data_IF_142333650846
#
_entry.id   IF_142333650846
#
_cell.length_a   1.000
_cell.length_b   1.000
_cell.length_c   1.000
_cell.angle_alpha   90.00
_cell.angle_beta   90.00
_cell.angle_gamma   90.00
#
_symmetry.space_group_name_H-M   'P 1'
#
loop_
_entity.id
_entity.type
_entity.pdbx_description
1 polymer ?
#
# COMPACT_ATOMS: atom_id res chain seq x y z
N UNK A 1 15.60 -17.97 7.03
CA UNK A 1 16.60 -16.99 7.52
C UNK A 1 15.90 -15.48 7.00
N UNK A 2 16.44 -14.45 7.80
CA UNK A 2 16.37 -13.09 7.10
C UNK A 2 16.94 -12.58 6.57
N UNK A 3 17.20 -12.93 5.12
CA UNK A 3 17.96 -12.25 4.34
C UNK A 3 18.38 -10.57 4.06
N UNK A 4 19.18 -9.96 5.29
CA UNK A 4 19.67 -8.72 5.14
C UNK A 4 18.87 -7.62 4.37
N UNK A 5 17.41 -8.04 4.59
CA UNK A 5 16.36 -6.86 4.00
C UNK A 5 15.90 -6.33 4.61
N UNK A 6 16.81 -4.77 4.28
CA UNK A 6 16.01 -3.75 5.20
C UNK A 6 15.13 -2.87 4.31
N UNK A 7 13.94 -2.40 5.30
CA UNK A 7 13.01 -1.56 4.78
C UNK A 7 13.32 -0.03 4.98
N UNK A 8 13.01 0.91 4.15
CA UNK A 8 13.24 2.62 4.05
C UNK A 8 11.56 2.60 3.97
N UNK A 9 11.31 4.10 4.80
CA UNK A 9 10.35 5.06 4.22
C UNK A 9 10.15 5.34 2.90
N UNK A 10 9.13 5.35 2.51
CA UNK A 10 8.49 5.00 0.88
C UNK A 10 8.33 3.53 0.25
N UNK A 11 9.09 2.65 1.01
CA UNK A 11 8.69 1.30 0.29
C UNK A 11 7.53 0.55 0.70
N UNK A 12 7.31 0.37 -0.83
CA UNK A 12 5.89 -0.31 -1.23
C UNK A 12 6.44 -1.34 -0.87
N UNK A 13 5.24 -2.26 -0.38
CA UNK A 13 5.23 -4.07 -0.28
C UNK A 13 3.76 -3.79 -0.71
N UNK A 14 3.75 -5.23 -1.99
CA UNK A 14 2.49 -5.91 -2.60
C UNK A 14 2.66 -6.85 -2.18
N UNK A 15 1.57 -7.88 -1.55
CA UNK A 15 1.22 -9.11 -1.23
C UNK A 15 0.18 -9.63 -2.64
N UNK A 16 0.42 -10.85 -3.28
CA UNK A 16 -0.60 -11.65 -3.50
C UNK A 16 -0.87 -12.54 -3.16
N UNK A 17 -1.09 -12.58 -2.00
CA UNK A 17 -1.74 -13.42 -0.53
C UNK A 17 -2.80 -12.73 -0.03
N UNK A 18 -3.55 -13.33 0.82
CA UNK A 18 -4.77 -13.20 1.52
C UNK A 18 -4.88 -13.67 3.02
N UNK A 19 -5.64 -13.10 3.59
CA UNK A 19 -5.91 -13.65 5.51
C UNK A 19 -7.02 -14.62 5.13
N UNK A 20 -8.20 -14.68 3.76
CA UNK A 20 -9.08 -15.06 3.49
C UNK A 20 -9.34 -16.61 2.85
N UNK A 21 -8.11 -17.04 2.99
CA UNK A 21 -8.01 -18.69 2.27
C UNK A 21 -8.00 -18.64 0.83
N UNK A 22 -8.29 -17.76 0.26
CA UNK A 22 -8.42 -17.04 -1.36
C UNK A 22 -6.72 -17.99 -2.07
N UNK A 23 -6.99 -18.68 -2.77
CA UNK A 23 -5.81 -19.03 -3.90
C UNK A 23 -4.73 -17.71 -3.92
N UNK A 24 -3.35 -18.05 -3.59
CA UNK A 24 -2.44 -16.85 -4.05
C UNK A 24 -2.82 -16.44 -5.52
N UNK A 25 -2.84 -15.38 -5.56
CA UNK A 25 -2.42 -13.99 -6.99
C UNK A 25 -4.04 -14.21 -7.37
N UNK A 26 -5.16 -14.14 -6.48
CA UNK A 26 -6.66 -13.48 -6.77
C UNK A 26 -6.87 -12.47 -6.34
N UNK A 27 -5.98 -12.44 -5.25
CA UNK A 27 -6.36 -11.00 -4.20
C UNK A 27 -4.94 -10.91 -3.85
N UNK A 28 -4.59 -9.53 -3.63
CA UNK A 28 -3.41 -9.22 -2.49
C UNK A 28 -3.88 -8.31 -1.78
N UNK A 29 -3.10 -7.83 -1.10
CA UNK A 29 -2.84 -6.46 -0.25
C UNK A 29 -1.59 -5.80 -0.18
N UNK A 30 -1.79 -4.33 -0.01
CA UNK A 30 -0.51 -3.42 -0.07
C UNK A 30 -0.22 -2.74 1.18
N UNK A 31 1.02 -2.24 1.36
CA UNK A 31 1.43 -1.11 2.25
C UNK A 31 2.17 -0.66 2.14
N UNK A 32 2.49 0.76 2.69
CA UNK A 32 3.43 1.63 2.79
C UNK A 32 4.56 1.81 4.16
N UNK A 33 5.65 1.88 3.89
CA UNK A 33 6.72 1.95 4.92
C UNK A 33 6.79 3.47 5.07
N UNK A 34 6.72 3.50 6.29
CA UNK A 34 6.61 4.78 7.34
C UNK A 34 8.31 5.22 7.55
N UNK A 35 9.27 4.38 8.39
CA UNK A 35 10.15 4.15 8.52
C UNK A 35 11.12 2.71 8.49
N UNK A 36 11.89 2.30 9.04
CA UNK A 36 12.51 1.26 9.21
C UNK A 36 12.22 -0.05 10.03
N UNK A 37 10.70 -0.02 10.74
CA UNK A 37 9.79 -0.58 11.42
C UNK A 37 8.76 -0.84 10.91
N UNK A 38 8.53 0.58 10.66
CA UNK A 38 6.43 0.68 10.33
C UNK A 38 5.74 0.67 9.09
N UNK A 39 4.92 0.07 8.97
CA UNK A 39 3.81 0.29 7.70
C UNK A 39 2.43 1.00 8.13
N UNK A 40 1.99 1.59 7.08
CA UNK A 40 0.53 2.32 7.23
C UNK A 40 -0.31 1.36 5.81
N UNK A 41 -0.83 1.08 6.49
CA UNK A 41 -2.24 -0.19 5.53
C UNK A 41 -3.35 0.34 5.82
N UNK A 42 -4.34 0.13 4.75
CA UNK A 42 -5.72 0.27 4.82
C UNK A 42 -6.61 -1.33 4.77
N UNK A 43 -7.03 -1.73 5.49
CA UNK A 43 -8.08 -3.18 6.12
C UNK A 43 -9.52 -2.62 6.04
N UNK A 44 -10.54 -3.97 6.22
CA UNK A 44 -11.63 -4.40 6.11
C UNK A 44 -12.07 -3.93 7.40
N UNK A 45 -11.08 -4.12 8.60
CA UNK A 45 -11.66 -4.52 9.75
C UNK A 45 -11.30 -2.68 10.29
N UNK A 46 -11.85 -2.16 10.86
CA UNK A 46 -12.07 -1.06 12.17
C UNK A 46 -10.36 -1.35 12.67
N UNK A 47 -9.24 -0.14 13.19
CA UNK A 47 -9.14 0.65 12.22
C UNK A 47 -8.95 0.21 10.81
N UNK A 48 -9.78 0.91 9.95
CA UNK A 48 -9.69 0.69 8.70
C UNK A 48 -8.34 1.18 8.15
N UNK A 49 -7.71 2.51 8.74
CA UNK A 49 -6.62 2.47 8.49
C UNK A 49 -5.15 2.84 9.55
N UNK A 50 -4.18 1.88 9.52
CA UNK A 50 -3.66 1.44 10.89
C UNK A 50 -2.31 1.26 10.68
N UNK A 51 -1.14 1.52 11.62
CA UNK A 51 0.59 1.01 11.71
C UNK A 51 0.26 -0.02 12.03
N UNK A 52 1.41 -0.83 11.43
CA UNK A 52 1.48 -2.50 11.91
C UNK A 52 3.36 -2.51 11.42
N UNK A 53 3.70 -3.47 12.28
CA UNK A 53 5.07 -4.02 11.90
C UNK A 53 5.83 -4.40 10.57
N UNK A 54 6.30 -4.24 10.11
CA UNK A 54 7.00 -4.99 8.73
C UNK A 54 7.44 -6.30 8.97
N UNK A 55 7.75 -6.83 10.44
CA UNK A 55 7.55 -8.49 10.55
C UNK A 55 6.44 -8.97 10.82
N UNK A 56 5.29 -8.17 11.09
CA UNK A 56 3.70 -8.53 11.21
C UNK A 56 3.30 -8.96 9.88
N UNK A 57 3.41 -7.97 8.92
CA UNK A 57 3.19 -7.90 7.68
C UNK A 57 3.94 -9.16 6.98
N UNK A 58 4.77 -9.16 7.55
CA UNK A 58 5.79 -10.40 6.17
C UNK A 58 5.29 -12.04 6.65
N UNK A 59 4.89 -12.27 8.33
CA UNK A 59 4.12 -13.25 8.55
C UNK A 59 2.87 -13.39 7.86
N UNK A 60 1.90 -12.51 7.78
CA UNK A 60 0.60 -12.43 7.20
C UNK A 60 0.56 -12.67 5.60
N UNK A 61 1.60 -12.36 5.15
CA UNK A 61 1.84 -12.05 3.72
C UNK A 61 2.88 -12.34 3.07
N UNK A 62 3.49 -13.71 2.75
CA UNK A 62 4.74 -14.10 2.80
C UNK A 62 5.40 -14.09 1.47
N UNK A 63 4.47 -14.07 0.77
CA UNK A 63 4.44 -14.03 -0.42
C UNK A 63 3.70 -12.83 -1.33
N UNK A 64 5.26 -11.82 -1.10
CA UNK A 64 5.08 -10.36 -1.19
C UNK A 64 6.10 -9.73 -2.61
N UNK A 65 6.15 -8.28 -2.47
CA UNK A 65 7.29 -7.88 -3.43
C UNK A 65 7.60 -6.83 -2.67
N UNK A 66 8.44 -6.21 -2.73
CA UNK A 66 8.81 -5.13 -2.18
C UNK A 66 9.95 -4.20 -3.33
N UNK A 67 9.08 -3.08 -3.33
CA UNK A 67 9.69 -1.77 -4.47
C UNK A 67 10.04 -0.28 -3.26
N UNK A 68 11.39 0.03 -4.19
CA UNK A 68 11.50 1.38 -3.50
C UNK A 68 11.89 2.53 -4.47
N UNK A 69 11.37 3.30 -4.05
CA UNK A 69 12.07 4.79 -4.60
C UNK A 69 12.92 4.94 -5.01
N UNK A 70 13.75 5.64 -5.71
CA UNK A 70 14.85 5.40 -6.19
C UNK A 70 15.78 6.94 -5.80
N UNK A 71 14.28 7.70 -5.33
CA UNK A 71 14.74 9.18 -4.67
C UNK A 71 14.37 8.99 -3.50
N UNK A 72 14.99 9.09 -2.28
CA UNK A 72 14.91 8.99 -0.92
C UNK A 72 14.24 10.13 -0.52
N UNK A 73 14.28 11.25 -1.06
CA UNK A 73 13.23 12.38 -0.85
C UNK A 73 12.12 11.93 -1.25
N UNK A 74 11.49 11.31 -2.28
CA UNK A 74 9.99 10.68 -2.85
C UNK A 74 9.96 9.90 -1.83
N UNK A 75 10.69 8.88 -0.86
CA UNK A 75 10.08 7.69 -0.30
C UNK A 75 9.85 8.33 0.98
N UNK A 76 10.67 9.06 1.94
CA UNK A 76 10.09 10.24 2.81
C UNK A 76 9.18 11.25 2.69
N UNK A 77 8.81 11.32 1.74
CA UNK A 77 7.50 12.61 1.60
C UNK A 77 6.19 12.25 1.29
N UNK A 78 5.92 10.47 0.74
CA UNK A 78 5.17 9.76 0.59
C UNK A 78 5.05 9.29 1.59
N UNK A 79 5.90 8.74 2.54
CA UNK A 79 5.77 7.84 3.91
C UNK A 79 5.08 9.35 4.92
N UNK A 80 5.65 10.58 5.22
CA UNK A 80 5.21 11.40 5.53
C UNK A 80 3.39 11.51 6.02
N UNK A 81 3.24 11.25 4.50
CA UNK A 81 2.15 11.62 4.01
C UNK A 81 1.22 10.30 4.40
N UNK A 82 1.57 9.42 4.35
CA UNK A 82 0.81 8.27 4.98
C UNK A 82 0.43 8.02 6.33
N UNK A 83 1.99 8.68 6.90
CA UNK A 83 1.94 8.74 8.30
C UNK A 83 0.81 9.93 8.66
N UNK A 84 1.03 11.20 8.19
CA UNK A 84 -0.20 12.10 8.98
C UNK A 84 -1.64 11.97 8.32
N UNK A 85 -2.13 10.97 7.18
CA UNK A 85 -3.49 10.19 6.97
C UNK A 85 -3.95 9.26 7.63
N UNK A 86 -2.55 8.17 8.32
CA UNK A 86 -2.76 7.59 9.59
C UNK A 86 -3.48 8.46 11.13
N UNK A 87 -2.45 9.53 11.13
CA UNK A 87 -3.13 9.83 12.27
C UNK A 87 -4.34 10.92 12.34
N UNK A 88 -4.34 11.77 11.07
CA UNK A 88 -5.84 12.14 11.11
C UNK A 88 -7.25 11.11 10.49
N UNK A 89 -6.81 9.56 10.47
CA UNK A 89 -8.04 9.00 10.39
C UNK A 89 -8.24 8.81 12.08
N UNK A 90 -7.37 8.54 12.58
CA UNK A 90 -7.13 8.05 14.32
C UNK A 90 -7.64 8.87 15.29
N UNK A 91 -7.47 10.52 14.84
CA UNK A 91 -8.08 11.73 15.26
C UNK A 91 -9.23 12.05 14.99
N UNK A 92 -10.01 11.87 13.70
CA UNK A 92 -10.92 11.35 13.65
C UNK A 92 -12.25 10.66 14.04
N UNK A 93 -11.76 9.28 13.76
CA UNK A 93 -12.24 8.44 14.77
C UNK A 93 -12.36 8.38 16.07
N UNK A 94 -11.46 9.08 16.74
CA UNK A 94 -11.84 9.52 18.29
C UNK A 94 -12.65 10.50 18.29
N UNK A 95 -12.66 11.43 17.88
CA UNK A 95 -13.56 12.48 17.86
C UNK A 95 -14.98 12.12 17.10
N UNK A 96 -15.58 11.34 16.56
CA UNK A 96 -16.30 11.12 15.90
C UNK A 96 -16.69 11.59 14.73
N UNK A 97 -15.50 12.58 13.66
CA UNK A 97 -15.91 12.89 12.79
C UNK A 97 -15.40 12.50 11.37
N UNK A 98 -15.52 12.64 9.96
CA UNK A 98 -15.73 12.26 9.02
C UNK A 98 -14.38 11.63 9.16
N UNK A 99 -14.77 10.29 8.24
CA UNK A 99 -13.76 8.94 8.05
C UNK A 99 -13.94 8.31 7.11
N UNK A 100 -12.88 7.90 6.33
CA UNK A 100 -13.23 6.97 4.78
C UNK A 100 -13.59 5.58 5.28
N UNK A 101 -14.60 4.80 5.15
CA UNK A 101 -14.66 3.85 5.17
C UNK A 101 -13.68 3.11 4.14
N UNK A 102 -13.50 1.70 4.26
CA UNK A 102 -12.66 1.00 3.39
C UNK A 102 -14.37 0.28 2.42
N UNK A 103 -13.68 0.27 1.15
CA UNK A 103 -14.53 -0.29 0.33
C UNK A 103 -13.70 -0.22 -0.66
N UNK A 104 -13.82 -1.54 -1.61
CA UNK A 104 -13.15 -2.04 -2.44
C UNK A 104 -13.66 -1.69 -3.88
N UNK A 105 -14.43 -1.28 -4.62
CA UNK A 105 -15.07 -0.73 -5.37
C UNK A 105 -14.83 -0.02 -6.60
N UNK A 106 -15.66 -0.53 -7.65
CA UNK A 106 -15.36 1.10 -8.99
C UNK A 106 -15.68 1.59 -8.47
N UNK A 107 -15.32 3.11 -9.42
CA UNK A 107 -16.37 4.41 -9.13
C UNK A 107 -15.98 5.39 -8.21
N UNK A 108 -15.16 4.73 -7.25
CA UNK A 108 -14.51 5.45 -5.76
C UNK A 108 -13.31 6.32 -6.34
N UNK A 109 -13.37 7.95 -6.83
CA UNK A 109 -12.13 8.62 -7.36
C UNK A 109 -10.90 8.50 -6.67
N UNK A 110 -9.94 8.01 -7.40
CA UNK A 110 -8.62 7.59 -6.37
C UNK A 110 -8.16 8.92 -5.73
N UNK A 111 -8.41 10.21 -5.82
CA UNK A 111 -7.94 11.08 -5.62
C UNK A 111 -8.70 11.85 -4.55
N UNK A 112 -10.02 11.29 -3.91
CA UNK A 112 -10.43 11.44 -2.82
C UNK A 112 -9.95 10.34 -1.83
N UNK A 113 -9.28 11.09 -0.65
CA UNK A 113 -9.00 10.55 0.86
C UNK A 113 -10.37 10.27 1.72
N UNK A 114 -11.27 10.67 1.53
CA UNK A 114 -12.30 11.56 2.26
C UNK A 114 -13.12 10.59 2.87
N UNK A 115 -13.47 9.96 1.08
CA UNK A 115 -15.05 9.12 0.42
C UNK A 115 -14.67 7.68 1.06
N UNK A 116 -13.98 6.91 0.27
CA UNK A 116 -13.32 5.85 0.13
C UNK A 116 -12.09 4.78 0.36
N UNK A 117 -11.18 4.08 1.01
CA UNK A 117 -10.55 3.81 1.18
C UNK A 117 -9.97 2.46 1.16
N UNK A 118 -8.55 1.77 0.41
CA UNK A 118 -8.43 0.51 0.16
C UNK A 118 -6.66 0.46 0.01
N UNK A 119 -6.36 -0.51 0.31
CA UNK A 119 -4.91 -0.84 0.53
C UNK A 119 -4.08 0.05 -0.45
N UNK A 120 -3.97 -0.62 -1.67
CA UNK A 120 -3.51 -0.09 -2.97
C UNK A 120 -3.66 1.66 -3.37
N UNK A 121 -5.61 1.80 -2.87
CA UNK A 121 -5.34 3.07 -2.91
C UNK A 121 -4.70 3.70 -2.16
N UNK A 122 -4.65 3.72 -0.55
CA UNK A 122 -3.84 4.46 0.37
C UNK A 122 -2.39 4.65 -0.09
N UNK A 123 -1.37 3.73 -0.64
CA UNK A 123 -0.40 3.73 -1.29
C UNK A 123 -0.08 5.08 -2.56
N UNK A 124 -1.06 4.84 -3.44
CA UNK A 124 -1.57 6.05 -4.45
C UNK A 124 -1.72 7.47 -3.87
N UNK A 125 -2.80 7.46 -2.75
CA UNK A 125 -2.88 8.63 -2.47
C UNK A 125 -2.07 9.47 -1.30
N UNK A 126 -0.68 8.29 -1.25
CA UNK A 126 0.53 8.57 -0.30
C UNK A 126 1.47 9.40 -1.44
N UNK A 127 1.39 8.72 -2.38
CA UNK A 127 2.75 9.52 -3.46
C UNK A 127 1.90 10.88 -4.12
N UNK A 128 0.60 10.48 -4.50
CA UNK A 128 0.29 11.58 -4.95
C UNK A 128 -0.05 12.55 -4.55
N UNK A 129 0.09 12.93 -3.09
CA UNK A 129 -0.31 14.13 -2.04
C UNK A 129 0.78 14.54 -1.61
N UNK A 130 1.90 13.44 -1.32
CA UNK A 130 3.20 13.27 -0.69
C UNK A 130 4.17 13.97 -1.44
N UNK A 131 4.07 13.97 -2.91
CA UNK A 131 5.20 13.91 -3.92
C UNK A 131 4.63 14.28 -5.07
N UNK A 132 3.43 14.76 -5.51
CA UNK A 132 2.63 14.79 -6.68
C UNK A 132 2.97 13.68 -7.41
N UNK A 133 3.20 12.25 -7.55
CA UNK A 133 3.43 11.53 -8.38
C UNK A 133 2.07 10.59 -8.39
N UNK A 134 1.62 10.77 -9.48
CA UNK A 134 0.18 9.90 -9.86
C UNK A 134 0.66 8.45 -10.97
N UNK A 135 0.26 7.18 -10.05
CA UNK A 135 0.98 5.95 -10.73
C UNK A 135 -0.37 6.21 -12.07
N UNK A 136 -0.37 5.39 -13.11
CA UNK A 136 -0.58 5.50 -14.23
C UNK A 136 -2.20 4.43 -13.86
N UNK A 137 -3.01 4.69 -14.27
CA UNK A 137 -4.26 3.71 -13.44
C UNK A 137 -5.43 4.31 -14.88
N UNK A 138 -6.46 3.33 -15.11
CA UNK A 138 -7.41 3.31 -15.81
C UNK A 138 -8.47 3.90 -15.86
N UNK A 139 -8.48 4.12 -14.30
CA UNK A 139 -9.89 4.85 -13.38
C UNK A 139 -10.91 4.09 -13.31
N UNK A 140 -10.20 2.49 -13.50
CA UNK A 140 -12.06 1.56 -12.92
C UNK A 140 -11.60 1.16 -11.29
N UNK A 141 -11.00 0.51 -11.13
CA UNK A 141 -10.48 0.20 -9.82
C UNK A 141 -8.86 -0.07 -9.87
N UNK A 142 -8.05 0.48 -8.69
CA UNK A 142 -6.47 0.58 -8.66
C UNK A 142 -6.14 -0.52 -7.65
N UNK A 143 -6.21 -1.29 -8.64
CA UNK A 143 -5.60 -3.02 -7.17
C UNK A 143 -4.62 -2.94 -6.99
N UNK A 144 -3.61 -4.20 -5.64
CA UNK A 144 -2.51 -4.45 -5.90
C UNK A 144 -1.99 -4.98 -6.89
N UNK A 145 -2.53 -5.67 -7.98
CA UNK A 145 -2.33 -5.96 -8.78
C UNK A 145 -1.64 -4.80 -9.99
N UNK A 146 -2.50 -3.83 -10.37
CA UNK A 146 -2.00 -2.52 -11.21
C UNK A 146 -0.81 -1.75 -10.56
N UNK A 147 -0.74 -1.82 -9.28
CA UNK A 147 0.25 -1.37 -8.43
C UNK A 147 1.69 -2.20 -8.60
N UNK A 148 1.65 -3.50 -8.74
CA UNK A 148 2.80 -4.59 -9.16
C UNK A 148 2.98 -4.08 -10.59
N UNK A 149 2.11 -3.47 -11.17
CA UNK A 149 2.46 -3.69 -13.06
C UNK A 149 2.86 -2.83 -13.14
N UNK A 150 2.49 -1.54 -12.54
CA UNK A 150 3.24 0.37 -12.19
C UNK A 150 4.29 -0.14 -11.68
N UNK A 151 4.69 -0.54 -10.69
CA UNK A 151 5.93 -0.08 -9.99
C UNK A 151 7.26 -1.04 -10.92
N UNK A 152 6.92 -1.91 -11.55
CA UNK A 152 7.83 -2.78 -12.20
C UNK A 152 8.37 -2.19 -13.20
N UNK A 153 7.49 -1.18 -13.72
CA UNK A 153 7.94 -0.92 -15.52
C UNK A 153 7.92 0.44 -14.85
N UNK A 154 8.03 1.45 -13.17
CA UNK A 154 8.12 2.55 -13.36
C UNK A 154 9.71 2.61 -13.43
N UNK A 155 10.40 3.83 -14.00
CA UNK A 155 11.99 3.79 -13.75
C UNK A 155 12.17 4.63 -12.83
N UNK A 156 11.12 5.32 -12.02
CA UNK A 156 11.40 6.04 -10.20
C UNK A 156 11.36 5.12 -9.21
N UNK A 157 11.31 3.26 -9.54
CA UNK A 157 11.36 2.63 -8.61
C UNK A 157 12.06 1.32 -9.19
N UNK A 158 12.40 1.10 -7.71
CA UNK A 158 13.51 -0.47 -7.81
C UNK A 158 12.78 -1.89 -7.26
N UNK A 159 12.78 -2.85 -7.94
CA UNK A 159 12.50 -4.24 -6.96
C UNK A 159 13.74 -4.58 -5.82
N UNK A 160 13.17 -4.20 -4.77
CA UNK A 160 14.22 -4.60 -4.13
C UNK A 160 14.34 -6.65 -3.57
N UNK A 161 12.91 -6.77 -3.33
CA UNK A 161 13.04 -8.24 -3.71
C UNK A 161 11.24 -8.98 -4.42
N UNK A 162 11.39 -9.98 -5.01
CA UNK A 162 9.80 -10.13 -5.24
C UNK A 162 10.35 -12.12 -4.48
N UNK A 163 9.03 -12.73 -3.66
CA UNK A 163 8.84 -13.97 -3.64
C UNK A 163 8.74 -14.97 -4.82
N UNK A 164 9.90 -15.87 -5.12
CA UNK A 164 9.44 -16.45 -6.31
C UNK A 164 8.30 -17.02 -7.01
N UNK A 165 7.21 -17.23 -5.83
CA UNK A 165 6.11 -17.93 -5.92
C UNK A 165 5.19 -16.55 -6.21
N UNK A 166 5.57 -15.37 -6.39
CA UNK A 166 4.62 -14.15 -6.37
C UNK A 166 4.32 -14.04 -7.79
N UNK A 167 2.94 -14.18 -8.07
CA UNK A 167 1.85 -13.82 -8.95
C UNK A 167 1.19 -13.51 -8.94
N UNK A 168 0.33 -12.11 -9.57
CA UNK A 168 -1.15 -12.58 -9.74
C UNK A 168 -1.72 -13.35 -11.09
N UNK A 169 -2.58 -14.03 -10.84
CA UNK A 169 -3.17 -14.85 -12.03
C UNK A 169 -4.83 -14.14 -12.50
N UNK A 170 -5.17 -12.92 -12.06
CA UNK A 170 -5.46 -12.36 -12.69
C UNK A 170 -5.12 -10.83 -12.73
N UNK A 171 -5.27 -10.57 -14.27
CA UNK A 171 -4.87 -8.98 -14.66
C UNK A 171 -6.00 -8.23 -14.57
N UNK A 172 -6.11 -7.51 -13.64
CA UNK A 172 -7.23 -6.38 -13.82
C UNK A 172 -7.28 -5.15 -14.51
#
# INVERSE_FOLDING_TARGET
MNSGREIKAGDILVACDNLYHIPHGYMGHAAIAVDDKWLVEATDNVPYIRMKSFEHFLKEHPIHAQYRPRSAEMGQMAASCAMDYQLKYANNLRQGENKPTFAFLSGSPLHDPWGTVYCSKLVWLSYFYGVQYAFANDFGLFTPEDLDTCLKHDPHFELVYRHPRFRFVINT
#
